data_IF_423635721790
#
_entry.id   IF_423635721790
#
_cell.length_a   1.000
_cell.length_b   1.000
_cell.length_c   1.000
_cell.angle_alpha   90.00
_cell.angle_beta   90.00
_cell.angle_gamma   90.00
#
_symmetry.space_group_name_H-M   'P 1'
#
loop_
_entity.id
_entity.type
_entity.pdbx_description
1 polymer ?
#
# COMPACT_ATOMS: atom_id res chain seq x y z
N UNK A 1 23.84 15.38 -9.89
CA UNK A 1 22.68 14.86 -8.93
C UNK A 1 21.78 14.20 -9.49
N UNK A 2 21.54 12.67 -9.23
CA UNK A 2 20.31 11.82 -9.74
C UNK A 2 19.84 12.25 -8.52
N UNK A 3 18.19 12.75 -9.24
CA UNK A 3 16.85 12.60 -8.36
C UNK A 3 16.86 10.73 -7.80
N UNK A 4 16.59 10.57 -6.64
CA UNK A 4 16.43 9.25 -5.94
C UNK A 4 15.06 8.44 -6.89
N UNK A 5 15.34 7.29 -7.19
CA UNK A 5 14.05 6.79 -7.70
C UNK A 5 13.60 6.12 -6.67
N UNK A 6 12.22 7.30 -5.90
CA UNK A 6 10.79 6.83 -5.37
C UNK A 6 10.27 5.46 -5.35
N UNK A 7 10.55 4.61 -4.31
CA UNK A 7 10.41 3.06 -4.57
C UNK A 7 9.23 2.78 -5.84
N UNK A 8 9.54 1.42 -6.30
CA UNK A 8 9.37 0.68 -7.32
C UNK A 8 7.87 -0.12 -7.04
N UNK A 9 7.14 1.02 -7.70
CA UNK A 9 5.77 0.05 -7.41
C UNK A 9 5.37 -0.68 -8.55
N UNK A 10 5.11 -1.75 -8.20
CA UNK A 10 4.75 -2.83 -9.28
C UNK A 10 3.49 -3.24 -9.78
N UNK A 11 2.69 -3.05 -8.89
CA UNK A 11 1.24 -3.18 -9.54
C UNK A 11 0.42 -2.74 -7.96
N UNK A 12 -1.05 -2.25 -7.84
CA UNK A 12 -2.04 -2.39 -7.18
C UNK A 12 -3.39 -2.91 -7.64
N UNK A 13 -4.21 -3.04 -6.45
CA UNK A 13 -5.63 -3.41 -7.26
C UNK A 13 -6.38 -2.85 -6.04
N UNK A 14 -7.58 -2.86 -6.77
CA UNK A 14 -8.67 -1.62 -5.57
C UNK A 14 -10.05 -3.32 -5.46
N UNK A 15 -9.85 -4.14 -4.34
CA UNK A 15 -11.07 -4.63 -4.01
C UNK A 15 -12.13 -3.87 -3.34
N UNK A 16 -12.93 -3.49 -3.81
CA UNK A 16 -14.26 -3.05 -3.69
C UNK A 16 -15.15 -4.07 -2.99
N UNK A 17 -15.90 -4.09 -1.41
CA UNK A 17 -16.87 -4.71 -1.39
C UNK A 17 -18.03 -4.67 -2.13
N UNK A 18 -18.85 -5.53 -2.68
CA UNK A 18 -20.13 -5.72 -3.69
C UNK A 18 -21.02 -5.25 -2.77
N UNK A 19 -21.18 -5.48 -1.74
CA UNK A 19 -22.40 -5.40 -0.28
C UNK A 19 -22.09 -4.29 0.49
N UNK A 20 -20.52 -3.75 0.88
CA UNK A 20 -20.47 -2.79 1.63
C UNK A 20 -20.00 -1.14 1.20
N UNK A 21 -21.39 -0.22 1.42
CA UNK A 21 -20.70 1.01 0.76
C UNK A 21 -20.04 1.40 1.78
N UNK A 22 -18.54 1.67 1.09
CA UNK A 22 -17.70 2.70 2.06
C UNK A 22 -16.31 1.93 2.92
N UNK A 23 -16.26 0.72 1.95
CA UNK A 23 -15.25 -0.28 2.46
C UNK A 23 -14.59 -0.84 1.10
N UNK A 24 -12.94 -0.50 1.10
CA UNK A 24 -11.90 -1.03 0.01
C UNK A 24 -10.86 -1.52 0.70
N UNK A 25 -10.08 -2.88 -0.32
CA UNK A 25 -9.00 -2.96 -0.03
C UNK A 25 -8.04 -2.64 -1.16
N UNK A 26 -6.75 -2.14 -0.86
CA UNK A 26 -6.10 -1.67 -1.42
C UNK A 26 -4.55 -2.92 -1.37
N UNK A 27 -4.17 -3.59 -2.54
CA UNK A 27 -3.11 -4.27 -2.35
C UNK A 27 -1.54 -3.46 -3.27
N UNK A 28 -1.09 -3.37 -2.70
CA UNK A 28 0.77 -2.66 -3.43
C UNK A 28 1.48 -3.77 -3.16
N UNK A 29 2.10 -4.10 -4.25
CA UNK A 29 3.46 -4.94 -4.62
C UNK A 29 4.23 -4.37 -5.15
N UNK A 30 5.84 -4.48 -4.08
CA UNK A 30 7.03 -3.59 -4.06
C UNK A 30 8.04 -4.82 -4.28
N UNK A 31 8.83 -4.15 -4.44
CA UNK A 31 10.18 -4.92 -5.38
C UNK A 31 10.91 -5.67 -4.37
N UNK A 32 11.20 -4.80 -2.99
CA UNK A 32 11.58 -5.36 -1.41
C UNK A 32 10.52 -5.31 -0.23
N UNK A 33 10.82 -6.15 0.49
CA UNK A 33 10.06 -5.81 1.71
C UNK A 33 10.55 -4.35 2.30
N UNK A 34 11.63 -4.23 2.51
CA UNK A 34 11.90 -2.98 3.30
C UNK A 34 11.28 -2.01 2.37
N UNK A 35 10.93 -2.02 1.39
CA UNK A 35 9.55 -0.44 0.43
C UNK A 35 8.32 -1.13 1.14
N UNK A 36 8.14 -2.20 1.08
CA UNK A 36 6.78 -2.49 1.81
C UNK A 36 6.26 -1.84 3.34
N UNK A 37 7.67 -2.01 3.37
CA UNK A 37 7.48 -1.50 5.53
C UNK A 37 7.90 -0.26 5.77
N UNK A 38 8.59 0.43 4.56
CA UNK A 38 8.85 1.90 4.64
C UNK A 38 7.26 2.93 4.50
N UNK A 39 6.58 2.28 3.62
CA UNK A 39 5.10 2.66 3.30
C UNK A 39 4.33 2.20 4.10
N UNK A 40 4.05 1.13 4.58
CA UNK A 40 3.36 1.06 6.17
C UNK A 40 3.71 1.60 6.76
N UNK A 41 4.71 1.82 7.47
CA UNK A 41 5.19 3.22 8.46
C UNK A 41 5.11 4.46 8.07
N UNK A 42 5.31 4.81 6.87
CA UNK A 42 4.52 6.34 6.61
C UNK A 42 2.93 6.45 6.79
N UNK A 43 2.46 5.15 6.78
CA UNK A 43 1.06 5.34 6.54
C UNK A 43 -0.03 5.20 8.07
N UNK A 44 1.02 4.11 8.85
CA UNK A 44 0.96 4.72 10.20
C UNK A 44 1.35 5.24 10.90
N UNK A 45 2.47 6.32 10.74
CA UNK A 45 2.64 7.36 11.36
C UNK A 45 2.02 8.75 10.87
N UNK A 46 1.05 8.72 10.33
CA UNK A 46 -0.01 9.24 9.37
C UNK A 46 0.66 10.70 8.55
N UNK A 47 1.70 10.47 8.39
CA UNK A 47 2.50 11.49 6.98
C UNK A 47 1.66 11.13 5.59
N UNK A 48 0.98 9.74 5.86
CA UNK A 48 0.03 10.19 4.84
C UNK A 48 -1.04 10.74 4.49
N UNK A 49 -1.58 11.78 3.88
CA UNK A 49 -2.85 12.68 4.24
C UNK A 49 -3.77 11.91 3.03
N UNK A 50 -4.94 10.71 3.50
CA UNK A 50 -6.04 10.39 2.71
C UNK A 50 -6.49 11.83 2.02
N UNK A 51 -7.94 11.55 1.34
CA UNK A 51 -8.34 12.02 0.39
C UNK A 51 -9.47 12.33 1.46
N UNK A 52 -10.26 13.41 1.67
CA UNK A 52 -11.49 13.53 2.23
C UNK A 52 -12.36 12.84 2.20
N UNK A 53 -13.17 12.26 3.86
CA UNK A 53 -14.14 10.66 3.81
C UNK A 53 -12.95 9.18 3.80
N UNK A 54 -11.91 9.45 3.37
CA UNK A 54 -11.11 7.92 3.68
C UNK A 54 -10.52 7.68 4.68
N UNK A 55 -10.83 6.91 5.21
CA UNK A 55 -9.88 6.87 6.72
C UNK A 55 -9.40 5.01 6.22
N UNK A 56 -8.03 5.26 6.75
CA UNK A 56 -7.04 3.83 6.97
C UNK A 56 -7.47 2.98 8.35
N UNK A 57 -7.85 1.60 8.09
CA UNK A 57 -8.45 0.84 9.36
C UNK A 57 -6.96 0.23 9.61
N UNK A 58 -6.57 -0.64 8.75
CA UNK A 58 -5.37 -1.41 8.58
C UNK A 58 -4.49 -1.27 7.64
N UNK A 59 -3.22 -2.23 7.97
CA UNK A 59 -2.10 -2.28 7.03
C UNK A 59 -1.40 -3.72 7.47
N UNK A 60 -0.99 -4.61 6.67
CA UNK A 60 -0.09 -5.71 6.93
C UNK A 60 0.85 -5.95 5.40
N UNK A 61 2.05 -6.51 5.75
CA UNK A 61 2.88 -6.62 4.80
C UNK A 61 3.34 -8.44 4.64
N UNK A 62 2.96 -8.58 3.47
CA UNK A 62 3.49 -9.91 3.29
C UNK A 62 5.00 -10.72 2.09
N UNK A 63 5.67 -11.74 2.70
CA UNK A 63 6.36 -11.93 1.75
C UNK A 63 5.53 -13.12 0.36
N UNK A 64 5.71 -12.48 -0.87
CA UNK A 64 5.00 -12.88 -1.84
C UNK A 64 6.04 -14.49 -2.35
N UNK A 65 5.78 -15.71 -2.64
CA UNK A 65 6.74 -16.19 -3.11
C UNK A 65 5.70 -16.54 -4.55
N UNK A 66 6.77 -16.08 -5.71
CA UNK A 66 6.43 -15.96 -6.93
C UNK A 66 6.39 -17.70 -7.48
N UNK A 67 5.52 -18.33 -7.96
CA UNK A 67 5.51 -19.59 -8.10
C UNK A 67 6.18 -19.49 -9.21
N UNK A 68 7.42 -20.96 -9.34
CA UNK A 68 8.93 -20.72 -9.87
C UNK A 68 8.48 -22.01 -11.14
#
# INVERSE_FOLDING_TARGET
MRAGREGSYITGEVIRSRTSRGRGIGIAVFETKEQAEAMMNRQQSGEMNPPPGVTFESAAVYEVQGEA
#
